data_IF_934587787710
#
_entry.id   IF_934587787710
#
_cell.length_a   1.000
_cell.length_b   1.000
_cell.length_c   1.000
_cell.angle_alpha   90.00
_cell.angle_beta   90.00
_cell.angle_gamma   90.00
#
_symmetry.space_group_name_H-M   'P 1'
#
loop_
_entity.id
_entity.type
_entity.pdbx_description
1 polymer ?
#
# COMPACT_ATOMS: atom_id res chain seq x y z
N UNK A 1 -13.89 8.73 27.23
CA UNK A 1 -13.10 9.15 25.45
C UNK A 1 -12.90 7.82 24.57
N UNK A 2 -13.33 7.56 23.63
CA UNK A 2 -12.22 6.30 22.90
C UNK A 2 -11.33 6.59 22.31
N UNK A 3 -10.60 5.32 22.05
CA UNK A 3 -9.42 6.13 21.09
C UNK A 3 -9.43 6.51 19.69
N UNK A 4 -8.61 7.35 19.36
CA UNK A 4 -9.01 7.58 18.04
C UNK A 4 -8.30 6.52 17.18
N UNK A 5 -9.42 6.82 16.26
CA UNK A 5 -9.10 4.97 14.88
C UNK A 5 -7.59 5.10 14.11
N UNK A 6 -7.05 3.94 14.29
CA UNK A 6 -5.90 3.65 13.43
C UNK A 6 -5.91 4.26 12.13
N UNK A 7 -4.95 4.52 11.83
CA UNK A 7 -4.74 5.49 10.44
C UNK A 7 -3.51 4.78 10.47
N UNK A 8 -3.51 4.06 8.59
CA UNK A 8 -2.52 3.45 7.88
C UNK A 8 -2.17 4.45 6.44
N UNK A 9 -1.43 3.97 6.42
CA UNK A 9 -0.70 4.57 4.42
C UNK A 9 -0.09 3.73 3.70
N UNK A 10 -0.91 3.20 2.36
CA UNK A 10 -0.35 2.26 1.49
C UNK A 10 -0.17 2.87 -0.04
N UNK A 11 1.19 2.50 -0.03
CA UNK A 11 1.20 2.98 -1.85
C UNK A 11 1.33 1.68 -2.70
N UNK A 12 0.26 2.30 -3.67
CA UNK A 12 0.12 1.19 -4.69
C UNK A 12 1.50 2.08 -5.83
N UNK A 13 2.53 1.30 -5.91
CA UNK A 13 3.59 1.72 -6.94
C UNK A 13 2.91 1.52 -8.13
N UNK A 14 3.26 2.32 -9.75
CA UNK A 14 3.07 2.06 -10.85
C UNK A 14 3.54 2.01 -11.74
N UNK A 15 4.84 1.49 -12.18
CA UNK A 15 5.74 1.52 -12.98
C UNK A 15 5.10 1.56 -14.58
N UNK A 16 6.19 2.38 -15.25
CA UNK A 16 5.91 2.37 -16.62
C UNK A 16 5.35 1.52 -17.68
N UNK A 17 5.59 0.28 -16.98
CA UNK A 17 4.82 -0.86 -17.80
C UNK A 17 3.27 -1.14 -17.21
N UNK A 18 2.97 -0.14 -16.66
CA UNK A 18 1.57 -0.35 -15.83
C UNK A 18 1.25 -1.64 -15.34
N UNK A 19 2.38 -2.01 -14.63
CA UNK A 19 2.36 -2.96 -13.36
C UNK A 19 2.38 -2.37 -12.10
N UNK A 20 1.67 -3.32 -11.12
CA UNK A 20 1.64 -2.50 -9.64
C UNK A 20 2.36 -3.37 -8.82
N UNK A 21 2.96 -2.61 -7.83
CA UNK A 21 4.10 -3.62 -6.99
C UNK A 21 3.16 -3.44 -5.67
N UNK A 22 3.14 -5.07 -5.11
CA UNK A 22 2.67 -5.81 -3.98
C UNK A 22 3.66 -6.60 -2.99
N UNK A 23 3.30 -6.34 -1.71
CA UNK A 23 4.34 -7.26 -0.91
C UNK A 23 3.73 -8.33 -0.49
N UNK A 24 3.86 -9.65 -0.24
CA UNK A 24 3.58 -10.74 0.40
C UNK A 24 3.65 -10.38 1.92
N UNK A 25 2.43 -9.94 2.83
CA UNK A 25 2.45 -10.12 4.05
C UNK A 25 3.32 -11.52 4.68
N UNK A 26 4.09 -10.89 6.25
CA UNK A 26 4.72 -12.24 6.65
C UNK A 26 4.05 -12.85 7.14
N UNK A 27 4.28 -14.33 7.30
CA UNK A 27 3.63 -15.05 8.21
C UNK A 27 3.06 -14.62 9.81
N UNK A 28 4.34 -13.91 10.29
CA UNK A 28 4.24 -13.57 11.23
C UNK A 28 3.76 -12.80 12.12
N UNK A 29 3.00 -11.80 11.09
CA UNK A 29 2.33 -10.65 11.12
C UNK A 29 1.17 -10.96 11.50
N UNK A 30 0.41 -10.11 12.49
CA UNK A 30 -0.87 -10.01 13.31
C UNK A 30 -2.00 -10.16 12.35
N UNK A 31 -1.95 -9.19 11.50
CA UNK A 31 -2.39 -8.36 10.59
C UNK A 31 -2.27 -8.77 9.52
N UNK A 32 -3.49 -9.37 8.58
CA UNK A 32 -3.23 -9.81 7.21
C UNK A 32 -2.39 -10.71 6.87
N UNK A 33 -1.92 -11.76 7.76
CA UNK A 33 -1.26 -12.43 7.47
C UNK A 33 -1.17 -13.33 5.91
N UNK A 34 0.32 -13.10 4.96
CA UNK A 34 0.06 -13.69 4.05
C UNK A 34 -0.70 -13.60 3.02
N UNK A 35 -0.86 -12.01 3.05
CA UNK A 35 -1.72 -11.57 1.79
C UNK A 35 -0.81 -10.42 1.09
N UNK A 36 -1.26 -10.32 -0.18
CA UNK A 36 -0.47 -9.53 -0.35
C UNK A 36 -1.47 -7.66 -0.78
N UNK A 37 -0.52 -6.65 -0.30
CA UNK A 37 -0.89 -5.82 0.13
C UNK A 37 0.29 -4.40 -0.18
N UNK A 38 -0.39 -3.22 -0.30
CA UNK A 38 0.60 -2.23 -0.62
C UNK A 38 1.21 -2.16 0.66
N UNK A 39 2.45 -0.69 -0.24
CA UNK A 39 3.40 -0.75 0.63
C UNK A 39 3.15 0.58 1.37
N UNK A 40 3.50 0.00 3.05
CA UNK A 40 3.18 0.90 3.90
C UNK A 40 2.90 0.79 5.39
N UNK A 41 2.41 1.40 6.13
CA UNK A 41 2.54 1.41 7.66
C UNK A 41 1.36 2.32 8.80
N UNK A 42 1.57 2.07 9.84
CA UNK A 42 0.75 2.98 10.27
C UNK A 42 1.21 4.82 10.42
N UNK A 43 0.51 5.53 10.20
CA UNK A 43 1.24 6.81 10.24
C UNK A 43 1.03 7.31 11.95
N UNK A 44 2.21 7.73 12.59
CA UNK A 44 2.62 8.13 13.42
C UNK A 44 2.11 9.38 14.44
N UNK A 45 2.21 9.80 15.53
CA UNK A 45 1.46 10.91 15.89
C UNK A 45 2.69 11.73 15.66
N UNK A 46 1.91 12.78 15.35
CA UNK A 46 2.38 14.51 14.36
C UNK A 46 2.52 14.17 13.31
N UNK A 47 2.82 12.96 12.61
CA UNK A 47 3.17 13.11 11.11
C UNK A 47 1.84 12.84 9.99
N UNK A 48 2.13 13.75 9.20
CA UNK A 48 0.72 13.99 7.50
C UNK A 48 1.26 12.74 7.37
N UNK A 49 -0.43 12.47 6.97
CA UNK A 49 -0.38 10.77 5.89
C UNK A 49 1.33 11.39 4.52
N UNK A 50 1.29 12.29 4.07
CA UNK A 50 2.22 12.24 3.23
C UNK A 50 3.68 11.88 4.05
N UNK A 51 3.73 12.22 4.60
CA UNK A 51 5.16 12.21 5.71
C UNK A 51 5.16 10.72 6.04
N UNK A 52 3.57 10.09 6.50
CA UNK A 52 4.25 8.77 6.94
C UNK A 52 4.32 7.82 5.79
N UNK A 53 3.90 8.42 4.35
CA UNK A 53 3.73 7.49 3.42
C UNK A 53 5.43 7.18 2.56
N UNK A 54 6.21 8.36 2.60
CA UNK A 54 7.21 8.67 2.61
C UNK A 54 8.53 8.19 3.49
N UNK A 55 8.16 8.00 5.04
CA UNK A 55 8.90 7.29 5.65
C UNK A 55 8.76 5.62 5.35
N UNK A 56 7.72 5.28 5.81
CA UNK A 56 7.30 3.92 5.53
C UNK A 56 7.79 2.74 4.35
N UNK A 57 7.66 4.07 2.95
CA UNK A 57 7.89 3.31 1.85
C UNK A 57 9.81 3.41 2.08
N UNK A 58 10.52 4.74 2.23
CA UNK A 58 11.52 3.94 2.21
C UNK A 58 12.75 2.89 3.61
N UNK A 59 11.30 2.74 4.49
CA UNK A 59 11.98 1.90 5.77
C UNK A 59 11.46 0.51 4.82
N UNK A 60 10.39 0.38 4.03
CA UNK A 60 10.14 -0.83 3.69
C UNK A 60 10.67 -1.26 1.92
N UNK A 61 10.93 -0.54 1.43
CA UNK A 61 11.33 -0.91 0.04
C UNK A 61 12.82 0.19 -0.67
N UNK A 62 13.32 0.98 0.84
CA UNK A 62 14.45 1.83 0.30
C UNK A 62 14.37 2.69 -0.88
N UNK A 63 13.16 3.34 -1.26
CA UNK A 63 13.30 4.25 -2.23
C UNK A 63 12.43 5.57 -1.46
N UNK A 64 12.49 6.57 -2.23
CA UNK A 64 11.42 7.58 -1.85
C UNK A 64 11.00 8.45 -3.02
N UNK A 65 9.39 8.16 -2.49
CA UNK A 65 7.93 8.85 -3.70
C UNK A 65 8.86 9.82 -4.19
N UNK A 66 8.80 10.46 -5.44
CA UNK A 66 8.68 11.52 -5.41
C UNK A 66 7.24 12.61 -6.13
N UNK A 67 6.60 11.40 -7.45
CA UNK A 67 5.25 11.96 -7.58
C UNK A 67 4.27 10.63 -6.91
N UNK A 68 3.50 11.41 -6.08
CA UNK A 68 2.14 10.33 -5.25
C UNK A 68 0.87 11.15 -5.04
N UNK A 69 0.10 10.59 -4.86
CA UNK A 69 -1.72 10.91 -4.81
C UNK A 69 -2.46 10.21 -4.01
N UNK A 70 -3.22 10.88 -3.09
CA UNK A 70 -4.28 10.19 -2.61
C UNK A 70 -5.47 9.80 -3.32
N UNK A 71 -5.45 7.93 -3.81
CA UNK A 71 -6.55 7.40 -4.46
C UNK A 71 -7.76 7.03 -3.94
N UNK A 72 -7.25 6.78 -2.45
CA UNK A 72 -9.14 6.49 -1.60
C UNK A 72 -8.61 6.02 -0.06
N UNK A 73 -9.48 6.28 0.32
CA UNK A 73 -9.57 6.47 1.76
C UNK A 73 -10.47 5.15 2.47
N UNK A 74 -10.36 4.18 2.68
CA UNK A 74 -11.09 2.47 3.49
C UNK A 74 -10.98 2.00 4.46
N UNK A 75 -12.23 2.25 4.98
CA UNK A 75 -12.26 1.35 6.44
C UNK A 75 -11.73 -0.22 6.28
N UNK A 76 -11.34 -0.48 7.10
CA UNK A 76 -10.79 -2.00 7.79
C UNK A 76 -11.35 -2.75 7.22
N UNK A 77 -11.56 -3.73 6.03
CA UNK A 77 -12.74 -4.71 6.05
C UNK A 77 -12.80 -5.69 6.80
N UNK A 78 -12.39 -6.06 7.18
CA UNK A 78 -12.40 -7.28 8.86
C UNK A 78 -12.03 -6.32 9.91
N UNK A 79 -12.87 -5.77 10.53
CA UNK A 79 -12.38 -4.76 11.84
C UNK A 79 -12.94 -5.63 12.81
N UNK A 80 -13.74 -7.03 12.91
CA UNK A 80 -13.58 -7.55 13.80
C UNK A 80 -12.47 -8.91 14.05
N UNK A 81 -12.04 -9.34 12.83
CA UNK A 81 -10.70 -9.91 13.09
C UNK A 81 -9.06 -8.93 13.34
N UNK A 82 -9.53 -7.86 12.94
CA UNK A 82 -7.72 -7.10 12.85
C UNK A 82 -8.03 -5.96 13.30
N UNK A 83 -9.02 -5.08 14.29
CA UNK A 83 -9.01 -4.16 14.93
C UNK A 83 -9.94 -2.87 13.92
N UNK A 84 -10.34 -1.94 13.83
CA UNK A 84 -10.85 -0.91 13.17
C UNK A 84 -9.38 -0.15 12.33
N UNK A 85 -9.65 0.29 11.43
CA UNK A 85 -8.69 1.19 11.08
C UNK A 85 -9.12 2.44 9.79
N UNK A 86 -8.71 3.16 9.56
CA UNK A 86 -8.42 3.81 8.30
C UNK A 86 -7.43 4.27 7.29
N UNK A 87 -7.61 3.40 5.99
CA UNK A 87 -6.33 3.16 5.05
C UNK A 87 -6.63 3.88 4.35
N UNK A 88 -5.41 4.81 3.91
CA UNK A 88 -5.15 5.83 2.96
C UNK A 88 -4.32 5.12 1.77
N UNK A 89 -4.96 5.21 0.80
CA UNK A 89 -3.95 4.49 -0.29
C UNK A 89 -3.60 5.32 -1.13
N UNK A 90 -2.11 5.33 -1.76
CA UNK A 90 -1.63 6.11 -2.82
C UNK A 90 -1.77 5.61 -3.74
N UNK A 91 -1.64 6.54 -5.04
CA UNK A 91 -0.84 5.74 -6.21
C UNK A 91 0.43 6.25 -5.96
N UNK A 92 1.68 5.81 -6.50
CA UNK A 92 3.11 6.56 -6.56
C UNK A 92 3.48 6.24 -7.78
N UNK A 93 3.60 7.22 -8.93
CA UNK A 93 4.43 7.26 -10.48
C UNK A 93 5.59 7.39 -9.91
N UNK A 94 6.13 7.73 -9.74
CA UNK A 94 7.89 8.26 -10.17
C UNK A 94 8.08 8.41 -8.22
N UNK A 95 9.66 7.72 -8.41
CA UNK A 95 10.32 7.86 -7.00
C UNK A 95 12.28 8.17 -7.62
N UNK A 96 12.71 8.04 -6.56
CA UNK A 96 13.78 8.27 -6.35
C UNK A 96 14.78 6.89 -5.87
N UNK A 97 15.73 6.40 -5.48
CA UNK A 97 17.19 5.54 -4.87
C UNK A 97 16.95 4.41 -6.11
N UNK A 98 16.54 4.00 -7.13
CA UNK A 98 16.71 2.86 -7.60
C UNK A 98 15.27 2.13 -7.75
N UNK A 99 15.43 0.84 -7.92
CA UNK A 99 14.49 -0.36 -8.20
C UNK A 99 13.63 -0.37 -6.55
N UNK A 100 12.85 -0.53 -5.94
CA UNK A 100 11.98 -1.38 -4.87
C UNK A 100 12.43 -2.19 -4.56
N UNK A 101 13.16 -2.77 -3.32
CA UNK A 101 13.60 -3.62 -3.00
C UNK A 101 13.21 -4.27 -1.90
N UNK A 102 12.60 -5.73 -1.30
CA UNK A 102 12.65 -5.77 -0.32
C UNK A 102 13.76 -5.66 1.13
N UNK A 103 13.85 -4.21 1.65
CA UNK A 103 14.49 -4.01 2.46
C UNK A 103 14.28 -3.80 3.59
N UNK A 104 13.45 -4.73 4.63
CA UNK A 104 12.60 -5.18 5.83
C UNK A 104 12.17 -6.56 5.58
N UNK A 105 11.78 -6.90 6.66
CA UNK A 105 11.17 -8.53 7.32
C UNK A 105 9.66 -8.58 7.46
N UNK A 106 8.89 -7.23 7.01
CA UNK A 106 7.42 -7.44 7.09
C UNK A 106 6.94 -8.14 5.60
N UNK A 107 7.61 -7.93 4.73
CA UNK A 107 7.00 -9.03 3.37
C UNK A 107 8.10 -9.96 3.40
N UNK A 108 7.57 -11.28 3.02
CA UNK A 108 8.16 -12.32 2.05
C UNK A 108 8.93 -11.90 0.96
N UNK A 109 8.26 -11.29 0.36
CA UNK A 109 8.24 -11.28 -1.07
C UNK A 109 7.74 -9.55 -1.94
N UNK A 110 8.55 -9.28 -2.32
CA UNK A 110 7.74 -8.42 -3.25
C UNK A 110 7.39 -8.62 -4.92
N UNK A 111 6.36 -8.10 -5.61
CA UNK A 111 5.93 -8.71 -6.97
C UNK A 111 5.00 -7.19 -7.76
N UNK A 112 5.96 -7.49 -9.04
CA UNK A 112 5.12 -6.61 -9.98
C UNK A 112 3.63 -7.59 -10.42
N UNK A 113 2.96 -6.95 -10.28
CA UNK A 113 1.48 -7.64 -11.33
C UNK A 113 0.71 -6.25 -12.61
N UNK A 114 0.07 -7.45 -13.22
CA UNK A 114 -0.77 -6.31 -14.50
C UNK A 114 -2.02 -6.48 -13.30
N UNK A 115 -2.81 -5.20 -13.74
CA UNK A 115 -4.02 -5.87 -12.87
C UNK A 115 -5.10 -6.74 -13.68
N UNK A 116 -4.91 -7.23 -14.42
CA UNK A 116 -5.88 -8.49 -14.53
C UNK A 116 -4.84 -9.84 -13.61
N UNK A 117 -3.59 -9.87 -13.63
CA UNK A 117 -3.56 -10.85 -12.40
C UNK A 117 -3.38 -10.27 -10.99
N UNK A 118 -3.72 -8.98 -10.69
CA UNK A 118 -4.47 -8.73 -9.44
C UNK A 118 -5.30 -9.49 -8.65
N UNK A 119 -6.14 -8.99 -10.21
CA UNK A 119 -7.67 -9.65 -10.16
C UNK A 119 -7.83 -10.87 -10.06
N UNK A 120 -6.78 -11.60 -10.19
CA UNK A 120 -6.79 -13.51 -10.12
C UNK A 120 -6.35 -13.87 -8.48
N UNK A 121 -5.80 -12.89 -7.49
CA UNK A 121 -5.67 -13.10 -6.35
C UNK A 121 -6.59 -13.41 -5.09
N UNK A 122 -6.54 -14.35 -4.63
CA UNK A 122 -7.20 -14.60 -3.71
C UNK A 122 -6.76 -14.41 -2.58
N UNK A 123 -5.70 -14.24 -2.09
CA UNK A 123 -4.81 -13.62 -1.07
C UNK A 123 -4.42 -12.08 -1.32
N UNK A 124 -5.47 -11.74 -1.89
CA UNK A 124 -5.30 -9.76 -1.35
C UNK A 124 -6.18 -9.32 -0.33
N UNK A 125 -5.48 -8.13 0.17
CA UNK A 125 -6.11 -7.28 1.48
C UNK A 125 -7.10 -6.97 1.07
N UNK A 126 -7.24 -6.02 0.24
CA UNK A 126 -8.37 -5.71 -0.47
C UNK A 126 -8.69 -5.68 -2.15
N UNK A 127 -9.67 -6.13 -2.25
CA UNK A 127 -9.89 -6.51 -3.63
C UNK A 127 -9.96 -5.74 -4.39
N UNK A 128 -10.68 -4.60 -4.07
CA UNK A 128 -10.27 -3.21 -5.21
C UNK A 128 -9.27 -2.13 -5.12
N UNK A 129 -8.01 -3.05 -4.63
CA UNK A 129 -6.45 -2.44 -5.24
C UNK A 129 -6.78 -2.54 -6.75
N UNK A 130 -7.05 -3.49 -7.61
CA UNK A 130 -7.19 -3.51 -8.91
C UNK A 130 -7.71 -2.17 -9.38
N UNK A 131 -9.06 -2.16 -9.02
CA UNK A 131 -9.89 -0.75 -9.36
C UNK A 131 -8.98 0.21 -9.23
N UNK A 132 -8.81 0.83 -8.14
CA UNK A 132 -7.53 2.00 -7.60
C UNK A 132 -6.44 1.93 -8.31
N UNK A 133 -5.77 0.88 -8.73
CA UNK A 133 -4.92 1.25 -9.53
C UNK A 133 -4.99 1.79 -11.05
N UNK A 134 -6.13 1.09 -11.49
CA UNK A 134 -6.88 1.24 -13.06
C UNK A 134 -6.97 2.45 -13.18
N UNK A 135 -7.58 3.68 -11.88
CA UNK A 135 -8.30 4.33 -12.09
C UNK A 135 -7.19 5.46 -11.98
N UNK A 136 -6.05 4.89 -11.36
CA UNK A 136 -4.34 5.92 -11.36
C UNK A 136 -3.79 6.06 -12.57
N UNK A 137 -4.05 4.88 -13.18
CA UNK A 137 -3.30 4.97 -14.66
C UNK A 137 -4.29 5.56 -15.82
N UNK A 138 -5.16 5.55 -15.56
CA UNK A 138 -6.38 6.18 -16.31
C UNK A 138 -5.89 7.59 -16.44
N UNK A 139 -5.42 7.87 -15.74
CA UNK A 139 -4.75 9.31 -15.91
C UNK A 139 -5.82 10.43 -15.26
N UNK A 140 -7.07 9.88 -14.91
CA UNK A 140 -8.46 10.45 -14.42
C UNK A 140 -7.60 11.43 -13.50
N UNK A 141 -7.22 12.76 -13.41
CA UNK A 141 -7.23 13.87 -12.62
C UNK A 141 -8.94 14.45 -12.74
N UNK A 142 -9.62 14.18 -12.05
CA UNK A 142 -10.69 14.42 -12.54
C UNK A 142 -11.19 15.55 -11.11
#
# INVERSE_FOLDING_TARGET
MQDPIAKTVGALFIGRDRKVLLGLRAAWKKIWPRHWDTIGGRVEAGESLDEALVREVLEEVGVTPTQFRLIATVRERQPDIYGDALHHIYAVTQWRGGEPANVCDEHTELKWFSVSEMRLLINIVDCDYPLYAEQAMTGEAS
#
